data_IF_525568826976
#
_entry.id   IF_525568826976
#
_cell.length_a   1.000
_cell.length_b   1.000
_cell.length_c   1.000
_cell.angle_alpha   90.00
_cell.angle_beta   90.00
_cell.angle_gamma   90.00
#
_symmetry.space_group_name_H-M   'P 1'
#
loop_
_entity.id
_entity.type
_entity.pdbx_description
1 polymer ?
#
# COMPACT_ATOMS: atom_id res chain seq x y z
N UNK A 1 -12.13 -10.21 4.60
CA UNK A 1 -11.01 -11.26 3.93
C UNK A 1 -10.34 -10.91 5.49
N UNK A 2 -9.93 -9.85 6.07
CA UNK A 2 -8.52 -9.92 7.32
C UNK A 2 -9.26 -10.41 8.80
N UNK A 3 -10.89 -10.99 8.60
CA UNK A 3 -11.23 -11.23 9.78
C UNK A 3 -11.75 -12.73 9.56
N UNK A 4 -11.93 -13.56 7.85
CA UNK A 4 -11.83 -14.26 7.61
C UNK A 4 -11.01 -15.37 7.50
N UNK A 5 -9.92 -14.91 7.04
CA UNK A 5 -8.73 -15.18 6.79
C UNK A 5 -7.69 -15.87 8.08
N UNK A 6 -7.31 -17.07 8.09
CA UNK A 6 -6.50 -17.73 9.34
C UNK A 6 -5.22 -17.33 9.46
N UNK A 7 -4.36 -16.64 8.56
CA UNK A 7 -3.00 -16.35 8.32
C UNK A 7 -3.26 -15.07 6.92
N UNK A 8 -2.69 -14.21 6.90
CA UNK A 8 -2.69 -12.82 5.77
C UNK A 8 -1.76 -12.17 6.49
N UNK A 9 -1.37 -11.62 5.02
CA UNK A 9 -0.62 -10.42 4.81
C UNK A 9 -0.64 -9.53 3.44
N UNK A 10 -1.31 -8.49 4.19
CA UNK A 10 -1.73 -7.15 2.89
C UNK A 10 -0.36 -6.36 2.93
N UNK A 11 0.17 -6.71 1.28
CA UNK A 11 1.39 -6.18 0.98
C UNK A 11 0.69 -4.83 0.02
N UNK A 12 0.99 -3.08 0.48
CA UNK A 12 0.32 -2.38 -0.35
C UNK A 12 1.54 -1.37 -0.99
N UNK A 13 0.87 -1.05 -2.10
CA UNK A 13 2.03 0.30 -2.86
C UNK A 13 1.61 1.42 -2.24
N UNK A 14 0.23 1.50 -2.02
CA UNK A 14 0.02 2.81 -1.73
C UNK A 14 0.48 3.80 -0.42
N UNK A 15 1.11 4.60 -0.61
CA UNK A 15 1.12 5.45 0.35
C UNK A 15 0.66 6.03 0.87
N UNK A 16 -0.60 6.08 1.28
CA UNK A 16 -1.32 6.64 1.83
C UNK A 16 -1.39 5.40 2.88
N UNK A 17 -2.56 5.84 4.18
CA UNK A 17 -2.85 4.70 5.45
C UNK A 17 -4.33 4.12 5.78
N UNK A 18 -5.31 4.02 4.21
CA UNK A 18 -6.50 4.03 4.06
C UNK A 18 -6.71 2.50 5.03
N UNK A 19 -5.51 1.45 4.60
CA UNK A 19 -5.96 -0.08 5.33
C UNK A 19 -5.77 0.04 6.62
N UNK A 20 -5.16 0.69 7.08
CA UNK A 20 -4.99 1.00 8.33
C UNK A 20 -5.94 2.00 9.01
N UNK A 21 -6.31 2.64 8.40
CA UNK A 21 -7.73 3.18 8.74
C UNK A 21 -9.07 2.55 8.84
N UNK A 22 -8.89 1.64 7.53
CA UNK A 22 -9.88 0.47 7.50
C UNK A 22 -9.94 -0.32 8.73
N UNK A 23 -8.88 -0.40 9.66
CA UNK A 23 -8.92 -1.82 10.86
C UNK A 23 -8.11 -2.90 10.18
N UNK A 24 -7.30 -2.51 9.44
CA UNK A 24 -6.35 -3.56 9.80
C UNK A 24 -5.15 -3.30 10.26
N UNK A 25 -4.60 -4.57 10.99
CA UNK A 25 -3.90 -4.26 11.99
C UNK A 25 -2.27 -4.04 11.33
N UNK A 26 -1.15 -3.13 11.80
CA UNK A 26 -0.20 -2.39 11.45
C UNK A 26 0.64 -3.88 11.08
N UNK A 27 0.74 -5.32 11.96
CA UNK A 27 1.46 -6.46 12.40
C UNK A 27 1.18 -7.17 10.65
N UNK A 28 -0.04 -6.58 10.14
CA UNK A 28 -0.64 -7.49 8.94
C UNK A 28 -0.48 -6.90 7.87
N UNK A 29 0.23 -6.18 7.17
CA UNK A 29 0.28 -4.79 6.39
C UNK A 29 1.77 -4.66 6.52
N UNK A 30 2.62 -4.32 5.25
CA UNK A 30 3.61 -4.06 4.56
C UNK A 30 3.01 -3.15 3.31
N UNK A 31 3.36 -1.34 3.99
CA UNK A 31 3.76 -0.56 2.92
C UNK A 31 4.77 -0.76 2.38
N UNK A 32 4.61 -1.21 1.14
CA UNK A 32 6.12 -1.48 0.74
C UNK A 32 6.61 -0.27 0.25
N UNK A 33 5.73 0.92 -0.26
CA UNK A 33 6.35 2.15 -0.49
C UNK A 33 6.78 3.37 0.31
N UNK A 34 6.23 3.30 1.39
CA UNK A 34 6.68 3.98 2.52
C UNK A 34 4.99 4.45 2.94
N UNK A 35 5.37 5.70 3.46
CA UNK A 35 4.03 6.38 4.43
C UNK A 35 4.09 7.82 3.96
N UNK A 36 3.23 8.30 3.49
CA UNK A 36 3.11 9.84 3.26
C UNK A 36 3.05 10.90 4.15
N UNK A 37 2.40 10.40 5.44
CA UNK A 37 2.47 11.08 6.66
C UNK A 37 4.14 11.10 7.81
N UNK A 38 4.65 9.72 6.76
CA UNK A 38 6.10 10.14 7.46
C UNK A 38 7.14 11.03 6.69
N UNK A 39 8.16 12.37 7.80
CA UNK A 39 8.65 12.61 7.28
C UNK A 39 10.14 11.97 7.38
N UNK A 40 10.92 12.29 6.44
CA UNK A 40 12.58 11.25 6.60
C UNK A 40 13.18 12.25 5.99
N UNK A 41 14.37 11.98 7.03
CA UNK A 41 15.97 12.57 6.70
C UNK A 41 16.63 11.97 5.20
N UNK A 42 16.81 13.19 4.49
CA UNK A 42 17.46 12.70 2.93
C UNK A 42 18.48 11.59 3.29
N UNK A 43 19.49 11.81 3.86
CA UNK A 43 20.78 11.32 4.32
C UNK A 43 21.13 10.34 5.10
N UNK A 44 19.63 10.62 6.49
CA UNK A 44 20.23 9.22 7.42
C UNK A 44 19.18 8.78 8.17
N UNK A 45 18.92 7.97 8.40
CA UNK A 45 17.34 6.97 9.49
C UNK A 45 16.31 7.70 10.40
N UNK A 46 16.77 9.22 10.41
CA UNK A 46 15.87 9.84 11.07
C UNK A 46 14.70 10.04 10.33
N UNK A 47 13.40 9.71 11.12
CA UNK A 47 11.86 10.01 10.80
C UNK A 47 11.24 10.80 11.59
N UNK A 48 10.24 10.59 11.59
CA UNK A 48 8.78 10.66 12.49
C UNK A 48 7.78 11.11 11.47
N UNK A 49 6.45 10.83 12.25
CA UNK A 49 5.20 10.96 11.95
C UNK A 49 4.62 11.82 12.12
N UNK A 50 3.97 13.01 10.94
CA UNK A 50 2.74 13.85 11.08
C UNK A 50 2.40 13.58 12.02
N UNK A 51 1.97 14.61 13.31
CA UNK A 51 0.37 14.55 14.20
C UNK A 51 -0.19 14.69 13.51
N UNK A 52 -1.52 14.67 13.36
CA UNK A 52 -2.60 15.07 13.23
C UNK A 52 -3.06 15.00 11.51
N UNK A 53 -1.61 14.52 11.14
CA UNK A 53 -2.15 13.89 9.26
C UNK A 53 -2.06 12.74 9.22
N UNK A 54 -2.91 11.71 9.12
CA UNK A 54 -3.11 10.53 8.95
C UNK A 54 -3.11 9.45 10.22
N UNK A 55 -4.21 8.48 10.44
CA UNK A 55 -4.16 7.93 11.48
C UNK A 55 -5.68 7.50 11.51
N UNK A 56 -6.66 6.64 12.42
CA UNK A 56 -7.73 7.03 12.65
C UNK A 56 -8.14 7.82 12.67
N UNK A 57 -9.31 8.43 11.98
CA UNK A 57 -9.81 9.70 12.70
C UNK A 57 -11.77 8.95 13.09
N UNK A 58 -11.81 9.36 14.28
CA UNK A 58 -13.28 9.39 14.76
C UNK A 58 -13.77 10.29 13.36
N UNK A 59 -15.15 9.74 13.22
CA UNK A 59 -15.72 9.99 12.10
C UNK A 59 -15.71 11.39 12.56
N UNK A 60 -15.34 12.96 11.25
CA UNK A 60 -15.40 14.36 11.51
C UNK A 60 -16.39 14.29 11.12
N UNK A 61 -17.67 15.15 12.40
CA UNK A 61 -18.70 15.81 12.33
C UNK A 61 -19.13 16.27 11.10
N UNK A 62 -19.81 16.43 9.89
CA UNK A 62 -20.14 16.97 8.69
C UNK A 62 -19.29 18.31 9.03
N UNK A 63 -18.18 18.45 8.13
CA UNK A 63 -17.61 19.95 7.70
C UNK A 63 -17.62 19.43 5.80
N UNK A 64 -18.42 20.62 5.37
CA UNK A 64 -18.78 20.88 4.24
C UNK A 64 -17.90 20.82 3.07
N UNK A 65 -17.58 19.72 2.04
CA UNK A 65 -16.67 19.80 0.82
C UNK A 65 -16.46 21.08 0.81
N UNK A 66 -14.98 21.07 0.82
CA UNK A 66 -14.30 22.63 0.45
C UNK A 66 -13.78 22.11 -1.00
N UNK A 67 -13.70 23.14 -1.92
CA UNK A 67 -13.54 22.46 -3.19
C UNK A 67 -11.66 22.72 -3.15
N UNK A 68 -11.26 21.64 -3.90
CA UNK A 68 -9.56 21.70 -4.14
C UNK A 68 -9.38 22.74 -4.56
N UNK A 69 -8.65 23.44 -3.31
CA UNK A 69 -7.64 25.13 -4.48
C UNK A 69 -7.00 24.51 -5.32
N UNK A 70 -6.38 25.24 -6.39
CA UNK A 70 -5.68 24.84 -7.62
C UNK A 70 -4.47 25.20 -6.73
N UNK A 71 -3.51 24.51 -7.04
CA UNK A 71 -2.32 24.64 -6.95
C UNK A 71 -1.02 25.33 -7.59
N UNK A 72 -2.04 26.50 -8.19
CA UNK A 72 -1.20 27.20 -8.80
C UNK A 72 -0.30 27.81 -7.92
N UNK A 73 1.11 28.20 -8.21
CA UNK A 73 1.96 28.52 -6.98
C UNK A 73 2.00 30.39 -7.71
N UNK A 74 1.10 30.43 -6.58
CA UNK A 74 0.82 32.39 -6.22
C UNK A 74 2.47 32.51 -5.50
N UNK A 75 2.79 33.61 -5.75
CA UNK A 75 4.21 34.11 -5.47
C UNK A 75 4.28 34.57 -4.01
N UNK A 76 5.31 34.09 -3.41
CA UNK A 76 6.15 34.47 -2.11
C UNK A 76 5.56 34.21 -0.82
N UNK A 77 5.34 33.17 -0.53
CA UNK A 77 5.72 32.72 0.70
C UNK A 77 6.45 31.34 0.79
N UNK A 78 8.15 31.96 1.09
CA UNK A 78 8.89 30.19 0.90
C UNK A 78 8.54 29.76 2.39
N UNK A 79 7.57 29.10 2.42
CA UNK A 79 7.94 27.64 3.54
C UNK A 79 9.06 27.24 3.55
N UNK A 80 9.66 27.35 4.89
CA UNK A 80 11.23 27.15 4.60
C UNK A 80 11.14 25.32 4.86
N UNK A 81 11.56 25.16 3.41
CA UNK A 81 12.34 23.38 3.29
C UNK A 81 12.60 23.30 4.84
N UNK A 82 11.76 22.20 5.23
CA UNK A 82 12.29 21.40 6.66
C UNK A 82 13.45 20.57 6.48
N UNK A 83 14.08 21.04 7.24
CA UNK A 83 15.70 20.56 7.38
C UNK A 83 15.28 19.64 8.80
N UNK A 84 16.79 18.46 8.82
CA UNK A 84 16.60 17.43 9.26
C UNK A 84 17.40 18.07 11.01
N UNK A 85 16.39 17.69 12.07
CA UNK A 85 17.45 18.82 13.36
C UNK A 85 18.60 17.50 13.85
N UNK A 86 18.96 16.29 13.19
CA UNK A 86 19.66 15.52 13.49
C UNK A 86 21.47 15.95 12.44
N UNK A 87 20.95 16.47 11.16
CA UNK A 87 22.61 16.50 10.34
C UNK A 87 22.36 17.73 9.36
N UNK A 88 21.06 18.53 9.56
CA UNK A 88 21.23 19.68 8.63
C UNK A 88 20.78 19.23 7.34
N UNK A 89 20.23 17.97 7.08
CA UNK A 89 20.04 17.46 5.51
C UNK A 89 18.91 17.90 5.84
N UNK A 90 18.24 18.38 3.82
CA UNK A 90 16.77 18.17 3.64
C UNK A 90 15.91 16.73 4.29
N UNK A 91 14.67 17.70 4.84
CA UNK A 91 14.16 16.10 4.93
C UNK A 91 12.32 16.15 3.82
N UNK A 92 12.14 15.36 3.85
CA UNK A 92 11.27 14.84 2.87
C UNK A 92 10.00 13.53 3.25
N UNK A 93 9.36 13.28 2.51
CA UNK A 93 7.97 12.25 2.53
C UNK A 93 8.70 10.84 2.49
N UNK A 94 8.34 10.28 3.45
CA UNK A 94 8.49 9.14 4.19
C UNK A 94 8.51 7.97 2.85
N UNK A 95 8.55 7.88 1.98
CA UNK A 95 7.50 7.34 0.07
C UNK A 95 9.36 7.52 -0.31
N UNK A 96 9.22 5.89 -0.90
CA UNK A 96 9.84 5.06 -1.66
C UNK A 96 9.71 6.11 -3.04
N UNK A 97 11.12 6.92 -3.55
CA UNK A 97 10.90 7.62 -5.24
C UNK A 97 11.26 6.46 -5.79
N UNK A 98 11.28 7.02 -7.10
CA UNK A 98 11.95 6.48 -8.31
C UNK A 98 13.35 6.28 -8.10
N UNK A 99 13.89 5.16 -8.54
CA UNK A 99 15.01 4.87 -8.67
C UNK A 99 15.71 4.74 -7.00
N UNK A 100 15.22 4.65 -6.45
CA UNK A 100 15.37 4.34 -4.61
C UNK A 100 15.03 2.68 -4.93
N UNK A 101 15.85 2.06 -3.81
CA UNK A 101 15.74 0.74 -3.23
C UNK A 101 14.64 1.08 -2.57
N UNK A 102 13.49 -0.25 -2.39
CA UNK A 102 12.81 -0.71 -1.18
C UNK A 102 13.45 -1.00 -0.11
N UNK A 103 12.64 -0.89 1.02
CA UNK A 103 13.55 -1.13 2.47
C UNK A 103 13.62 -2.76 2.56
N UNK A 104 14.62 -2.62 2.98
CA UNK A 104 15.03 -4.32 3.14
C UNK A 104 14.28 -5.12 4.22
N UNK A 105 13.88 -4.33 5.06
CA UNK A 105 13.27 -5.25 6.33
C UNK A 105 11.96 -5.16 6.20
N UNK A 106 11.05 -4.14 5.40
CA UNK A 106 9.99 -4.57 4.79
C UNK A 106 9.96 -6.12 3.26
N UNK A 107 10.92 -5.80 2.32
CA UNK A 107 11.21 -7.29 1.68
C UNK A 107 11.06 -8.52 2.59
N UNK A 108 11.80 -8.35 3.53
CA UNK A 108 12.51 -9.31 4.17
C UNK A 108 10.86 -10.26 5.14
N UNK A 109 10.07 -8.95 5.77
CA UNK A 109 8.50 -9.83 6.04
C UNK A 109 7.98 -9.76 4.75
N UNK A 110 8.40 -9.91 3.37
CA UNK A 110 7.48 -10.50 2.32
C UNK A 110 7.62 -11.97 2.44
N UNK A 111 9.38 -11.54 2.28
CA UNK A 111 9.93 -13.01 1.87
C UNK A 111 9.46 -13.97 2.90
N UNK A 112 9.99 -13.63 4.64
CA UNK A 112 9.35 -13.98 5.51
C UNK A 112 8.49 -14.88 5.43
N UNK A 113 7.10 -14.00 5.04
CA UNK A 113 5.46 -14.64 5.02
C UNK A 113 5.48 -15.59 3.83
N UNK A 114 6.08 -15.50 2.79
CA UNK A 114 5.87 -16.45 1.58
C UNK A 114 6.70 -17.61 2.03
N UNK A 115 7.41 -17.33 2.56
CA UNK A 115 8.84 -19.04 2.94
C UNK A 115 7.87 -19.73 4.30
N UNK A 116 6.96 -19.32 4.81
CA UNK A 116 6.50 -20.17 5.50
C UNK A 116 5.35 -21.30 5.41
N UNK A 117 5.35 -21.27 3.72
CA UNK A 117 4.45 -22.61 3.18
C UNK A 117 4.00 -22.25 2.75
N UNK A 118 2.77 -22.82 2.34
CA UNK A 118 1.91 -22.43 0.60
C UNK A 118 0.70 -20.98 1.07
N UNK A 119 0.34 -20.60 0.28
CA UNK A 119 -0.68 -19.35 0.25
C UNK A 119 -1.58 -20.19 -0.19
N UNK A 120 -2.75 -20.70 -0.06
CA UNK A 120 -4.20 -20.82 -0.64
C UNK A 120 -4.70 -19.90 -1.45
N UNK A 121 -4.58 -18.48 -1.34
CA UNK A 121 -4.54 -17.27 -2.29
C UNK A 121 -4.06 -16.16 -2.19
N UNK A 122 -3.74 -15.99 -3.59
CA UNK A 122 -3.44 -14.50 -3.66
C UNK A 122 -4.18 -13.66 -4.60
N UNK A 123 -4.05 -12.11 -3.82
CA UNK A 123 -5.63 -11.47 -4.09
C UNK A 123 -4.67 -10.09 -5.17
N UNK A 124 -4.85 -9.96 -5.81
CA UNK A 124 -3.78 -8.92 -6.44
C UNK A 124 -5.18 -7.86 -6.85
N UNK A 125 -4.92 -6.58 -6.68
CA UNK A 125 -5.80 -5.71 -6.63
C UNK A 125 -5.47 -4.31 -7.72
N UNK A 126 -6.03 -3.73 -8.44
CA UNK A 126 -6.10 -2.27 -8.12
C UNK A 126 -4.73 -1.73 -9.01
N UNK A 127 -3.64 -2.48 -9.92
CA UNK A 127 -2.06 -2.04 -9.63
C UNK A 127 -1.84 -2.21 -11.29
N UNK A 128 -1.42 -1.48 -11.88
CA UNK A 128 -0.52 -2.04 -13.63
C UNK A 128 0.37 -3.13 -13.21
N UNK A 129 0.35 -3.72 -12.26
CA UNK A 129 1.93 -4.68 -12.29
C UNK A 129 2.69 -4.47 -13.44
N UNK A 130 3.07 -3.07 -13.43
CA UNK A 130 4.59 -2.84 -13.98
C UNK A 130 6.11 -2.96 -13.24
N UNK A 131 5.85 -2.97 -11.94
CA UNK A 131 7.43 -3.39 -11.36
C UNK A 131 7.29 -4.85 -11.03
N UNK A 132 8.21 -5.64 -11.28
CA UNK A 132 8.57 -6.68 -11.11
C UNK A 132 8.65 -7.59 -9.80
N UNK A 133 8.50 -7.14 -8.92
CA UNK A 133 8.39 -7.49 -7.51
C UNK A 133 7.12 -7.78 -7.37
N UNK A 134 6.23 -6.95 -7.49
CA UNK A 134 4.81 -7.23 -7.12
C UNK A 134 4.15 -8.55 -7.81
N UNK A 135 4.81 -8.87 -9.45
CA UNK A 135 4.67 -10.28 -10.77
C UNK A 135 5.09 -11.15 -9.48
N UNK A 136 6.35 -11.00 -9.17
CA UNK A 136 7.23 -12.19 -8.32
C UNK A 136 6.72 -13.06 -7.29
N UNK A 137 6.37 -11.78 -6.39
CA UNK A 137 5.37 -12.46 -4.99
C UNK A 137 4.22 -12.63 -5.33
N UNK A 138 3.36 -12.39 -6.47
CA UNK A 138 1.79 -12.74 -6.40
C UNK A 138 2.60 -14.42 -7.61
N UNK A 139 2.83 -13.97 -8.29
CA UNK A 139 3.74 -15.78 -8.65
C UNK A 139 4.02 -16.38 -7.75
N UNK A 140 4.76 -16.48 -7.09
CA UNK A 140 5.15 -16.98 -5.48
C UNK A 140 4.69 -17.61 -4.56
N UNK A 141 3.38 -16.86 -3.79
CA UNK A 141 1.92 -17.31 -3.44
C UNK A 141 1.44 -18.39 -4.26
N UNK A 142 1.37 -17.98 -5.43
CA UNK A 142 0.40 -18.86 -6.23
C UNK A 142 1.15 -20.36 -6.78
N UNK A 143 2.57 -20.04 -6.65
CA UNK A 143 3.31 -21.20 -7.33
C UNK A 143 3.15 -22.89 -6.29
N UNK A 144 2.41 -22.66 -4.93
CA UNK A 144 2.00 -24.12 -4.80
C UNK A 144 0.77 -24.62 -5.29
N UNK A 145 0.25 -23.91 -5.86
CA UNK A 145 -1.67 -24.33 -6.42
C UNK A 145 -2.40 -24.17 -5.48
N UNK A 146 -2.16 -22.70 -5.01
CA UNK A 146 -3.07 -21.57 -4.67
C UNK A 146 -4.14 -21.03 -5.76
N UNK A 147 -4.91 -19.89 -5.74
CA UNK A 147 -5.39 -19.63 -6.43
C UNK A 147 -4.88 -17.89 -6.68
N UNK A 148 -4.74 -17.32 -7.66
CA UNK A 148 -4.64 -15.72 -7.90
C UNK A 148 -5.34 -15.37 -8.75
N UNK A 149 -5.99 -14.50 -7.63
CA UNK A 149 -7.13 -13.78 -8.47
C UNK A 149 -6.75 -12.28 -8.24
N UNK A 150 -6.63 -11.62 -10.30
CA UNK A 150 -6.26 -10.28 -10.16
C UNK A 150 -7.99 -9.25 -10.44
N UNK A 151 -7.67 -8.39 -9.40
CA UNK A 151 -8.86 -7.66 -9.84
C UNK A 151 -8.45 -6.02 -10.25
N UNK A 152 -8.69 -6.32 -11.40
CA UNK A 152 -8.50 -4.54 -12.20
C UNK A 152 -9.47 -4.56 -13.31
N UNK A 153 -9.47 -3.20 -14.01
CA UNK A 153 -10.37 -2.82 -15.21
C UNK A 153 -9.67 -3.25 -16.68
N UNK A 154 -8.47 -2.91 -16.63
CA UNK A 154 -7.48 -2.95 -17.60
C UNK A 154 -6.84 -4.39 -17.65
N UNK A 155 -6.33 -4.97 -18.13
CA UNK A 155 -5.07 -5.85 -18.01
C UNK A 155 -3.81 -5.50 -18.19
N UNK A 156 -3.19 -6.17 -17.15
CA UNK A 156 -1.62 -6.22 -16.70
C UNK A 156 -1.02 -7.28 -17.00
N UNK A 157 0.43 -6.97 -17.11
CA UNK A 157 1.36 -8.58 -17.08
C UNK A 157 1.01 -9.22 -16.53
N UNK A 158 0.47 -9.52 -15.13
CA UNK A 158 0.31 -10.06 -14.61
C UNK A 158 -1.29 -11.29 -14.80
N UNK A 159 -2.10 -10.54 -15.74
CA UNK A 159 -3.53 -11.45 -15.95
C UNK A 159 -3.00 -12.52 -16.74
N UNK A 160 -2.09 -12.77 -17.51
CA UNK A 160 -1.34 -13.97 -18.04
C UNK A 160 -1.39 -15.55 -17.11
N UNK A 161 -1.27 -14.89 -15.61
CA UNK A 161 -0.92 -16.19 -14.98
C UNK A 161 -1.86 -16.21 -13.98
N UNK A 162 -2.79 -15.59 -14.00
CA UNK A 162 -4.35 -15.12 -13.22
C UNK A 162 -4.96 -16.41 -13.43
N UNK A 163 -5.40 -17.15 -12.07
CA UNK A 163 -6.19 -18.21 -12.01
C UNK A 163 -7.76 -17.93 -12.57
N UNK A 164 -7.96 -16.54 -12.14
CA UNK A 164 -9.21 -15.59 -12.22
C UNK A 164 -8.70 -14.27 -12.22
N UNK A 165 -9.72 -13.66 -13.25
CA UNK A 165 -9.26 -12.32 -13.67
C UNK A 165 -10.92 -11.21 -13.26
N UNK A 166 -10.68 -10.23 -12.89
CA UNK A 166 -12.06 -9.82 -12.55
C UNK A 166 -11.59 -8.00 -13.35
N UNK A 167 -12.36 -7.92 -14.47
CA UNK A 167 -12.17 -6.67 -15.08
C UNK A 167 -13.17 -5.52 -14.88
N UNK A 168 -13.08 -5.05 -13.66
CA UNK A 168 -13.99 -4.06 -12.58
C UNK A 168 -12.95 -3.47 -11.38
N UNK A 169 -13.82 -2.13 -11.10
CA UNK A 169 -13.40 -1.06 -10.63
C UNK A 169 -13.20 -1.88 -9.11
N UNK A 170 -12.41 -1.76 -8.34
CA UNK A 170 -12.06 -3.00 -7.48
C UNK A 170 -13.09 -2.48 -5.83
N UNK A 171 -14.12 -1.31 -6.17
CA UNK A 171 -14.93 -1.02 -5.06
C UNK A 171 -15.93 -1.70 -5.57
N UNK A 172 -16.25 -2.15 -6.65
CA UNK A 172 -17.46 -2.78 -7.75
C UNK A 172 -17.34 -4.37 -7.34
N UNK A 173 -15.72 -5.08 -7.67
CA UNK A 173 -15.45 -6.44 -7.22
C UNK A 173 -15.16 -6.98 -6.06
N UNK A 174 -15.16 -6.29 -5.18
CA UNK A 174 -14.72 -7.10 -4.02
C UNK A 174 -15.28 -7.28 -2.92
N UNK A 175 -16.88 -6.57 -2.57
CA UNK A 175 -17.88 -6.85 -2.27
C UNK A 175 -18.14 -8.47 -2.37
N UNK A 176 -18.27 -8.48 -3.74
CA UNK A 176 -18.38 -9.62 -4.42
C UNK A 176 -17.93 -10.90 -4.31
N UNK A 177 -16.26 -10.65 -4.02
CA UNK A 177 -15.70 -11.47 -4.20
C UNK A 177 -15.15 -12.18 -3.31
N UNK A 178 -15.35 -11.13 -1.73
CA UNK A 178 -15.85 -11.74 -0.53
C UNK A 178 -16.78 -12.44 -0.14
N UNK A 179 -17.72 -12.37 -0.23
CA UNK A 179 -18.88 -13.06 0.13
C UNK A 179 -18.24 -14.42 -0.93
N UNK A 180 -17.82 -14.86 -2.10
CA UNK A 180 -17.39 -15.74 -2.60
C UNK A 180 -16.51 -16.77 -1.89
N UNK A 181 -15.39 -16.06 -1.43
CA UNK A 181 -14.26 -16.93 -1.11
C UNK A 181 -14.85 -17.07 1.06
N UNK A 182 -15.67 -16.06 1.38
CA UNK A 182 -15.60 -16.05 2.65
C UNK A 182 -16.58 -16.57 3.59
N UNK A 183 -18.19 -16.55 2.84
CA UNK A 183 -19.07 -17.18 2.75
C UNK A 183 -19.64 -18.23 1.56
N UNK A 184 -18.61 -19.89 1.26
CA UNK A 184 -19.04 -20.78 0.25
C UNK A 184 -20.43 -21.43 0.40
#
# INVERSE_FOLDING_TARGET
MAQHAGDLLLVTQNVDDLHARAGLPKEKMVQIHGDIFVTRCSRYHFQFREEGRGGSPEPPATRSVGRLRSIAPTSAQREEIPMCPKCDELMRPGVVWFGEQLDPDKIDTVEGFLARGRCDCAVVIGTTATFGYIIDWALRANASGGELIEVNPDETPLSTFATQRIHEPAAIALPRLIDQICNP
#
